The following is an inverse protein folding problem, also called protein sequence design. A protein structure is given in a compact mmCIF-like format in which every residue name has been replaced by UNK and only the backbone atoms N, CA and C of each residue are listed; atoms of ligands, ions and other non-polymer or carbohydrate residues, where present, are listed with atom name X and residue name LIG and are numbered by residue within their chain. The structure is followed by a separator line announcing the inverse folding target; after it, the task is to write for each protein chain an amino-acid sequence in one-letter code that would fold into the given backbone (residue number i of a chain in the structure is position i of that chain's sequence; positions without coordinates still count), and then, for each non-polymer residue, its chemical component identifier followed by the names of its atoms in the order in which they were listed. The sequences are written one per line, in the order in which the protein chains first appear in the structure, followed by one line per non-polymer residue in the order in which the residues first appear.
data_IF_840990377095
#
_entry.id   IF_840990377095
#
_cell.length_a   1.000
_cell.length_b   1.000
_cell.length_c   1.000
_cell.angle_alpha   90.00
_cell.angle_beta   90.00
_cell.angle_gamma   90.00
#
_symmetry.space_group_name_H-M   'P 1'
#
loop_
_entity.id
_entity.type
_entity.pdbx_description
1 polymer ?
#
# COMPACT_ATOMS: atom_id res chain seq x y z
N UNK A 1 -8.25 9.01 -12.11
CA UNK A 1 -7.45 7.98 -12.42
C UNK A 1 -5.92 8.28 -12.75
N UNK A 2 -4.83 7.82 -12.65
CA UNK A 2 -3.79 8.43 -13.04
C UNK A 2 -3.29 9.20 -11.76
N UNK A 3 -3.78 9.74 -11.30
CA UNK A 3 -2.86 10.84 -10.53
C UNK A 3 -2.66 10.60 -9.16
N UNK A 4 -1.45 11.59 -8.73
CA UNK A 4 -0.44 10.77 -7.75
C UNK A 4 -0.24 11.54 -6.66
N UNK A 5 -0.11 10.99 -5.49
CA UNK A 5 -0.63 11.61 -4.06
C UNK A 5 1.09 11.36 -3.34
N UNK A 6 1.28 12.46 -2.48
CA UNK A 6 2.20 12.14 -1.49
C UNK A 6 1.58 11.59 -0.06
N UNK A 7 2.07 10.51 0.64
CA UNK A 7 1.18 10.20 1.47
C UNK A 7 2.03 10.51 2.74
N UNK A 8 1.96 11.15 3.88
CA UNK A 8 3.17 11.56 4.89
C UNK A 8 2.27 10.91 6.23
N UNK A 9 3.32 9.54 6.39
CA UNK A 9 2.67 8.97 7.63
C UNK A 9 2.35 9.61 8.96
N UNK A 10 1.77 9.35 9.28
CA UNK A 10 1.23 10.04 11.18
C UNK A 10 1.03 9.19 12.37
N UNK A 11 1.61 9.54 13.20
CA UNK A 11 1.97 8.99 14.39
C UNK A 11 0.73 8.25 15.34
N UNK A 12 -0.71 9.04 14.65
CA UNK A 12 -1.83 8.66 15.28
C UNK A 12 -2.40 6.64 14.68
N UNK A 13 -2.73 6.42 15.94
CA UNK A 13 -2.91 5.30 16.10
C UNK A 13 -4.87 5.30 16.18
N UNK A 14 -5.34 4.05 15.78
CA UNK A 14 -7.10 3.85 15.74
C UNK A 14 -7.48 3.41 16.79
N UNK A 15 -8.19 4.38 17.95
CA UNK A 15 -9.07 4.06 19.22
C UNK A 15 -10.42 4.35 19.25
N UNK A 16 -11.05 3.35 18.31
CA UNK A 16 -12.57 3.77 18.58
C UNK A 16 -13.33 2.73 19.81
N UNK A 17 -12.41 2.11 20.72
CA UNK A 17 -12.69 1.86 21.85
C UNK A 17 -11.95 2.00 22.82
N UNK A 18 -11.14 2.69 22.86
CA UNK A 18 -9.60 2.78 23.96
C UNK A 18 -8.45 1.47 23.78
N UNK A 19 -8.83 0.72 22.64
CA UNK A 19 -7.95 -0.29 22.03
C UNK A 19 -6.57 0.29 21.43
N UNK A 20 -6.19 0.91 21.32
CA UNK A 20 -5.22 1.87 20.63
C UNK A 20 -4.35 0.91 19.30
N UNK A 21 -4.65 0.66 18.44
CA UNK A 21 -4.25 -0.44 17.26
C UNK A 21 -3.63 0.17 15.95
N UNK A 22 -2.74 -0.42 15.36
CA UNK A 22 -2.39 0.14 14.14
C UNK A 22 -1.37 1.19 14.24
N UNK A 23 -1.92 2.26 14.00
CA UNK A 23 -0.88 3.38 13.60
C UNK A 23 0.60 2.95 12.59
N UNK A 24 1.51 4.20 12.09
CA UNK A 24 2.39 4.03 11.86
C UNK A 24 3.74 3.36 12.63
N UNK A 25 4.52 2.34 12.28
CA UNK A 25 5.98 2.08 13.32
C UNK A 25 6.06 3.30 13.14
N UNK A 26 6.74 3.68 14.82
CA UNK A 26 7.81 4.68 14.75
C UNK A 26 8.90 5.20 13.58
N UNK A 27 9.56 4.59 12.85
CA UNK A 27 10.63 4.35 11.93
C UNK A 27 9.89 4.96 10.44
N UNK A 28 8.50 5.31 10.66
CA UNK A 28 7.86 5.53 9.59
C UNK A 28 7.00 6.66 9.25
N UNK A 29 6.97 7.31 10.60
CA UNK A 29 6.51 8.50 11.39
C UNK A 29 7.63 9.68 10.64
N UNK A 30 6.41 10.22 9.59
CA UNK A 30 7.31 11.76 8.93
C UNK A 30 7.80 10.94 7.69
N UNK A 31 7.96 9.86 7.76
CA UNK A 31 8.40 9.36 6.12
C UNK A 31 7.06 9.54 4.91
N UNK A 32 7.86 10.02 3.89
CA UNK A 32 6.34 9.56 3.10
C UNK A 32 6.79 9.03 1.89
N UNK A 33 5.69 8.89 1.17
CA UNK A 33 5.20 7.65 -0.33
C UNK A 33 4.53 8.40 -0.94
N UNK A 34 5.17 8.40 -2.55
CA UNK A 34 4.23 9.01 -3.48
C UNK A 34 3.95 7.51 -4.47
N UNK A 35 2.07 7.48 -4.35
CA UNK A 35 1.29 6.62 -5.12
C UNK A 35 0.65 7.35 -6.12
N UNK A 36 0.27 6.62 -7.27
CA UNK A 36 -0.90 6.39 -8.04
C UNK A 36 -1.77 6.06 -7.98
N UNK A 37 -2.77 6.52 -8.09
CA UNK A 37 -4.25 6.04 -7.88
C UNK A 37 -4.26 5.07 -9.56
N UNK A 38 -4.42 3.96 -9.47
CA UNK A 38 -4.79 3.41 -10.35
C UNK A 38 -6.12 2.50 -10.66
N UNK A 39 -6.75 2.77 -9.06
CA UNK A 39 -7.64 1.79 -9.29
C UNK A 39 -9.28 2.51 -8.22
N UNK A 40 -10.09 2.16 -8.42
CA UNK A 40 -11.23 2.69 -6.95
C UNK A 40 -11.66 1.09 -6.08
N UNK A 41 -11.74 1.29 -5.22
CA UNK A 41 -12.58 0.49 -4.10
C UNK A 41 -13.67 1.55 -3.57
N UNK A 42 -14.75 0.55 -3.56
CA UNK A 42 -15.73 0.60 -2.13
C UNK A 42 -16.17 0.40 -0.77
N UNK A 43 -15.31 -0.52 -0.96
CA UNK A 43 -15.43 -1.34 0.31
C UNK A 43 -14.10 -0.95 1.88
N UNK A 44 -13.18 0.40 1.14
CA UNK A 44 -12.92 0.69 2.24
C UNK A 44 -13.27 1.70 3.67
N UNK A 45 -13.19 1.69 4.60
CA UNK A 45 -13.65 2.52 5.29
C UNK A 45 -12.98 4.20 5.08
N UNK A 46 -14.11 5.23 5.39
CA UNK A 46 -13.02 6.62 5.93
C UNK A 46 -13.50 6.98 4.61
N UNK A 47 -13.40 8.91 4.68
CA UNK A 47 -14.03 9.17 3.55
C UNK A 47 -12.51 9.71 2.84
N UNK A 48 -11.33 9.58 3.28
CA UNK A 48 -10.26 9.89 2.27
C UNK A 48 -9.43 8.53 2.80
N UNK A 49 -9.81 7.50 2.11
CA UNK A 49 -8.84 6.30 2.45
C UNK A 49 -8.17 5.87 1.07
N UNK A 50 -6.57 5.33 1.10
CA UNK A 50 -5.52 4.39 0.15
C UNK A 50 -5.58 2.98 0.31
N UNK A 51 -5.88 2.15 -0.89
CA UNK A 51 -5.66 0.88 -0.52
C UNK A 51 -4.33 1.09 -1.31
N UNK A 52 -3.25 0.45 -0.59
CA UNK A 52 -1.73 0.50 -1.26
C UNK A 52 -1.77 -0.87 -1.69
N UNK A 53 -1.87 -1.17 -3.33
CA UNK A 53 -1.37 -2.19 -3.98
C UNK A 53 -0.12 -2.84 -3.53
N UNK A 54 0.00 -4.10 -2.65
CA UNK A 54 1.03 -4.80 -1.93
C UNK A 54 0.63 -6.71 -2.47
N UNK A 55 1.26 -7.00 -3.32
CA UNK A 55 1.40 -8.57 -3.38
C UNK A 55 1.46 -9.16 -2.27
N UNK A 56 0.68 -10.19 -1.46
CA UNK A 56 0.50 -10.82 -0.18
C UNK A 56 -0.68 -9.98 0.72
N UNK A 57 -0.82 -9.17 0.13
CA UNK A 57 -1.56 -8.41 1.72
C UNK A 57 -3.10 -8.48 1.54
N UNK A 58 -3.66 -9.70 0.66
CA UNK A 58 -5.15 -10.14 0.67
C UNK A 58 -5.80 -9.56 -0.61
N UNK A 59 -6.54 -10.87 -1.33
CA UNK A 59 -7.46 -10.90 -2.49
C UNK A 59 -8.64 -9.73 -1.98
N UNK A 60 -9.07 -9.93 -0.89
CA UNK A 60 -10.40 -8.95 -0.40
C UNK A 60 -11.88 -9.76 -1.09
N UNK A 61 -12.45 -8.91 -1.28
CA UNK A 61 -14.04 -9.71 -2.16
C UNK A 61 -13.77 -10.40 -3.24
N UNK A 62 -12.61 -9.93 -4.21
CA UNK A 62 -12.79 -10.47 -5.09
C UNK A 62 -11.32 -11.87 -5.16
N UNK A 63 -11.39 -12.70 -4.94
CA UNK A 63 -10.24 -14.01 -4.37
C UNK A 63 -10.34 -14.77 -5.92
N UNK A 64 -10.72 -14.83 -7.16
CA UNK A 64 -10.48 -15.45 -7.94
C UNK A 64 -9.50 -14.80 -8.90
N UNK A 65 -9.03 -13.61 -9.09
CA UNK A 65 -8.19 -12.85 -10.35
C UNK A 65 -6.63 -13.58 -10.11
N UNK A 66 -6.35 -13.62 -9.17
CA UNK A 66 -4.19 -13.95 -8.90
C UNK A 66 -4.19 -15.22 -9.57
N UNK A 67 -5.85 -16.41 -9.00
CA UNK A 67 -5.15 -17.86 -8.91
C UNK A 67 -5.71 -18.11 -10.98
N UNK A 68 -6.57 -17.11 -11.17
CA UNK A 68 -6.98 -16.97 -12.69
C UNK A 68 -5.94 -16.59 -13.72
N UNK A 69 -4.84 -15.53 -13.70
CA UNK A 69 -3.81 -15.13 -14.17
C UNK A 69 -2.58 -15.92 -14.03
N UNK A 70 -2.13 -16.26 -12.92
CA UNK A 70 -1.57 -17.73 -12.65
C UNK A 70 -1.41 -18.97 -12.62
N UNK A 71 -1.13 -19.34 -13.46
CA UNK A 71 -1.56 -21.12 -13.82
C UNK A 71 -0.44 -21.91 -12.32
N UNK A 72 -0.63 -22.92 -12.18
CA UNK A 72 -0.18 -24.00 -11.47
C UNK A 72 -0.50 -22.90 -9.75
N UNK A 73 -0.68 -21.76 -9.67
CA UNK A 73 -0.82 -21.42 -8.26
C UNK A 73 -2.38 -21.32 -8.00
N UNK A 74 -2.43 -21.98 -6.37
CA UNK A 74 -3.99 -21.30 -5.41
C UNK A 74 -4.06 -20.42 -5.34
N UNK A 75 -5.86 -20.07 -4.79
CA UNK A 75 -5.73 -18.53 -4.14
C UNK A 75 -5.23 -18.15 -3.34
N UNK A 76 -5.08 -19.16 -1.99
CA UNK A 76 -4.57 -18.73 -1.08
C UNK A 76 -2.58 -18.87 -0.97
N UNK A 77 -2.28 -19.19 -2.21
CA UNK A 77 -0.66 -18.43 -2.38
C UNK A 77 -0.71 -16.74 -2.50
N UNK A 78 -1.90 -16.33 -2.85
CA UNK A 78 -1.62 -14.58 -2.81
C UNK A 78 -1.57 -13.93 -1.54
N UNK A 79 -2.48 -14.49 -0.70
CA UNK A 79 -2.25 -14.06 0.68
C UNK A 79 -2.73 -14.66 1.83
N UNK A 80 -1.96 -16.04 2.10
CA UNK A 80 -1.97 -17.20 2.71
C UNK A 80 -2.84 -17.32 3.58
N UNK A 81 -3.99 -17.77 2.24
CA UNK A 81 -5.45 -17.78 3.01
C UNK A 81 -6.27 -17.31 3.94
N UNK A 82 -5.89 -15.98 3.65
CA UNK A 82 -6.30 -14.76 4.27
C UNK A 82 -6.85 -13.42 3.49
N UNK A 83 -7.79 -13.65 3.32
CA UNK A 83 -8.72 -12.42 2.01
C UNK A 83 -8.43 -11.25 2.28
N UNK A 84 -8.13 -11.14 3.93
CA UNK A 84 -8.40 -9.46 4.07
C UNK A 84 -7.39 -9.44 5.28
N UNK A 85 -6.23 -8.77 4.21
CA UNK A 85 -4.63 -8.63 5.65
C UNK A 85 -3.76 -9.10 4.87
N UNK A 86 -4.15 -10.28 4.41
CA UNK A 86 -3.30 -11.38 4.05
C UNK A 86 -2.28 -11.91 4.64
N UNK A 87 -0.94 -12.14 4.48
CA UNK A 87 -0.33 -12.79 5.26
C UNK A 87 0.48 -11.63 6.09
N UNK A 88 0.88 -12.57 7.31
CA UNK A 88 1.65 -11.80 8.76
C UNK A 88 2.86 -11.33 8.79
N UNK A 89 3.63 -12.42 8.03
CA UNK A 89 5.24 -12.75 7.78
C UNK A 89 5.63 -12.85 6.39
N UNK A 90 6.78 -12.08 6.76
CA UNK A 90 7.44 -11.68 5.37
C UNK A 90 7.97 -13.34 3.94
N UNK A 91 7.69 -14.47 5.32
CA UNK A 91 7.98 -15.88 4.63
C UNK A 91 7.19 -15.96 3.54
N UNK A 92 6.10 -15.71 3.93
CA UNK A 92 4.64 -15.51 2.81
C UNK A 92 4.70 -15.48 1.44
N UNK A 93 6.00 -14.22 1.28
CA UNK A 93 6.30 -13.86 0.10
C UNK A 93 7.09 -15.08 -0.81
N UNK A 94 7.39 -16.02 0.00
CA UNK A 94 7.63 -17.26 -0.91
C UNK A 94 7.10 -18.13 -1.72
N UNK A 95 5.70 -18.04 -1.49
CA UNK A 95 4.59 -18.72 -1.94
C UNK A 95 3.70 -17.85 -3.39
N UNK A 96 4.36 -16.55 -3.74
CA UNK A 96 4.06 -15.83 -4.38
C UNK A 96 5.26 -16.27 -5.69
N UNK A 97 4.39 -16.00 -7.10
CA UNK A 97 5.21 -15.91 -8.37
C UNK A 97 6.44 -15.18 -8.08
N UNK A 98 8.04 -14.97 -8.51
CA UNK A 98 8.65 -14.53 -8.16
C UNK A 98 8.67 -12.85 -9.13
N UNK A 99 8.29 -12.39 -10.03
CA UNK A 99 7.90 -11.34 -9.65
C UNK A 99 6.98 -10.22 -8.88
N UNK A 100 6.16 -11.41 -8.33
CA UNK A 100 5.20 -10.42 -7.12
C UNK A 100 5.87 -10.29 -5.47
N UNK A 101 7.41 -10.95 -5.54
CA UNK A 101 8.09 -11.39 -4.18
C UNK A 101 8.77 -9.70 -3.64
N UNK A 102 9.09 -9.23 -4.59
CA UNK A 102 9.75 -7.78 -4.13
C UNK A 102 8.76 -6.85 -3.84
N UNK A 103 7.20 -6.95 -3.90
CA UNK A 103 6.62 -6.24 -4.04
C UNK A 103 5.91 -6.77 -2.61
N UNK A 104 5.73 -7.98 -2.22
CA UNK A 104 5.63 -8.40 -1.30
C UNK A 104 6.50 -8.79 0.09
N UNK A 105 7.57 -8.24 0.01
CA UNK A 105 8.66 -8.15 0.72
C UNK A 105 9.01 -6.63 1.10
N UNK A 106 8.48 -5.56 0.20
CA UNK A 106 8.69 -4.29 0.47
C UNK A 106 7.32 -3.82 1.74
N UNK A 107 5.93 -4.70 1.96
CA UNK A 107 5.49 -4.89 3.02
C UNK A 107 6.31 -4.99 4.33
N UNK A 108 6.75 -5.79 4.51
CA UNK A 108 7.47 -5.97 5.70
C UNK A 108 9.16 -4.97 5.96
N UNK A 109 9.98 -4.55 4.88
CA UNK A 109 11.45 -4.26 4.93
C UNK A 109 11.30 -2.76 5.38
N UNK A 110 10.37 -2.14 4.32
CA UNK A 110 10.16 -0.59 4.56
C UNK A 110 8.69 -0.07 4.93
N UNK A 111 7.28 -1.06 4.42
CA UNK A 111 6.43 -0.31 5.54
C UNK A 111 6.42 -1.00 7.04
N UNK A 112 6.92 -2.23 7.40
CA UNK A 112 7.27 -2.78 8.50
C UNK A 112 5.72 -3.32 9.11
N UNK A 113 5.11 -3.74 8.38
CA UNK A 113 4.00 -4.16 8.57
C UNK A 113 3.72 -5.29 9.59
N UNK A 114 2.75 -4.96 10.80
CA UNK A 114 2.99 -5.93 11.80
C UNK A 114 4.32 -5.73 13.09
N UNK A 115 5.16 -5.05 12.57
CA UNK A 115 6.28 -4.61 13.72
C UNK A 115 5.88 -4.02 14.66
N UNK A 116 6.56 -3.94 16.25
CA UNK A 116 6.10 -3.09 16.87
C UNK A 116 5.16 -3.36 17.81
N UNK A 117 4.87 -4.50 17.54
CA UNK A 117 3.86 -4.71 18.32
C UNK A 117 2.37 -4.57 17.45
N UNK A 118 2.18 -5.05 16.14
CA UNK A 118 0.89 -4.92 14.73
C UNK A 118 1.01 -3.46 14.90
N UNK A 119 1.60 -2.18 14.29
CA UNK A 119 2.07 -1.20 13.89
C UNK A 119 2.04 -1.53 12.39
N UNK A 120 1.90 -0.75 11.43
CA UNK A 120 1.76 -0.41 10.37
C UNK A 120 0.67 -1.24 9.61
N UNK A 121 -0.44 -1.90 10.24
CA UNK A 121 -1.56 -2.32 10.55
C UNK A 121 -2.42 -0.76 10.46
N UNK A 122 -3.14 -0.57 9.07
CA UNK A 122 -3.67 0.53 8.46
C UNK A 122 -3.54 1.67 8.99
N UNK A 123 -2.06 2.38 8.74
CA UNK A 123 -1.74 3.84 9.36
C UNK A 123 -2.49 4.54 8.50
N UNK A 124 -2.33 5.83 9.78
CA UNK A 124 -2.78 7.06 9.17
C UNK A 124 -2.21 8.07 8.09
N UNK A 125 -2.31 8.47 7.45
CA UNK A 125 -1.22 9.43 6.90
C UNK A 125 -1.86 10.66 6.44
N UNK A 126 -1.27 11.91 6.44
CA UNK A 126 -1.71 13.05 5.70
C UNK A 126 -1.28 13.12 4.08
N UNK A 127 -2.14 13.35 3.22
CA UNK A 127 -1.74 13.50 1.76
C UNK A 127 -2.36 14.87 1.23
N UNK A 128 -0.84 14.69 -0.04
CA UNK A 128 -1.80 15.95 -1.25
C UNK A 128 -1.17 15.58 -2.49
N UNK A 129 -1.96 16.12 -3.60
CA UNK A 129 -2.08 15.94 -4.65
C UNK A 129 -0.90 16.54 -4.97
N UNK A 130 0.24 15.93 -6.07
CA UNK A 130 1.72 16.37 -6.09
C UNK A 130 1.54 15.62 -7.85
N UNK A 131 2.66 16.39 -8.43
CA UNK A 131 3.15 15.80 -10.27
C UNK A 131 3.53 14.61 -10.18
N UNK A 132 3.11 13.40 -10.79
CA UNK A 132 3.17 12.25 -10.82
C UNK A 132 4.95 12.44 -11.70
N UNK A 133 6.05 11.58 -10.32
CA UNK A 133 7.10 11.14 -10.77
C UNK A 133 7.07 9.80 -11.88
N UNK A 134 7.98 10.39 -13.00
CA UNK A 134 8.03 9.59 -13.71
C UNK A 134 8.37 8.40 -13.76
N UNK A 135 9.17 7.58 -12.60
CA UNK A 135 9.01 6.91 -12.09
C UNK A 135 7.69 5.77 -12.16
N UNK A 136 6.41 6.43 -12.12
CA UNK A 136 5.59 6.47 -11.61
C UNK A 136 4.87 5.85 -13.31
N UNK A 137 4.62 6.84 -13.94
CA UNK A 137 3.91 7.06 -15.59
C UNK A 137 4.60 6.50 -16.08
N UNK A 138 6.19 6.21 -16.05
CA UNK A 138 6.78 4.97 -17.20
C UNK A 138 6.32 3.52 -16.83
N UNK A 139 5.59 3.08 -15.65
CA UNK A 139 4.91 2.01 -15.18
C UNK A 139 3.43 1.99 -15.50
N UNK A 140 3.14 3.03 -15.34
CA UNK A 140 1.48 2.68 -16.04
C UNK A 140 0.78 3.31 -17.16
N UNK A 141 1.74 3.70 -17.96
CA UNK A 141 1.76 4.03 -19.13
C UNK A 141 0.49 5.28 -19.25
N UNK A 142 0.22 6.34 -17.68
CA UNK A 142 -0.92 6.91 -17.50
C UNK A 142 -0.64 8.65 -16.66
N UNK A 143 -0.48 9.45 -17.34
CA UNK A 143 -0.44 10.62 -17.01
C UNK A 143 -1.71 12.03 -17.30
N UNK A 144 -1.94 11.90 -15.79
CA UNK A 144 -3.22 13.11 -15.68
C UNK A 144 -3.23 14.39 -16.55
N UNK A 145 -4.32 14.85 -17.46
CA UNK A 145 -4.19 16.00 -18.40
C UNK A 145 -3.68 17.12 -17.03
N UNK A 146 -4.17 17.43 -15.99
CA UNK A 146 -3.64 18.59 -15.38
C UNK A 146 -2.31 18.26 -14.81
N UNK A 147 -1.51 16.97 -14.62
CA UNK A 147 -0.43 16.74 -13.62
C UNK A 147 0.17 17.91 -13.58
N UNK A 148 0.60 18.86 -14.40
CA UNK A 148 1.83 19.94 -14.73
C UNK A 148 0.84 21.13 -13.94
N UNK A 149 -0.60 21.43 -13.48
CA UNK A 149 -0.64 22.22 -12.76
C UNK A 149 -0.43 21.59 -10.82
N UNK A 150 0.26 20.46 -10.37
CA UNK A 150 0.67 20.30 -9.52
C UNK A 150 1.91 20.39 -9.13
N UNK A 151 2.40 20.52 -7.61
CA UNK A 151 4.09 20.79 -7.66
C UNK A 151 4.78 19.18 -7.15
N UNK A 152 5.63 19.62 -8.26
CA UNK A 152 6.54 18.47 -7.99
C UNK A 152 7.13 18.31 -7.07
N UNK A 153 7.58 17.04 -6.51
CA UNK A 153 8.12 16.75 -4.62
C UNK A 153 9.23 17.19 -5.10
N UNK A 154 10.05 17.88 -3.78
CA UNK A 154 11.42 18.38 -3.59
C UNK A 154 11.81 17.12 -2.76
N UNK A 155 12.82 16.10 -3.09
CA UNK A 155 13.57 15.14 -2.23
C UNK A 155 14.30 15.60 -1.31
N UNK A 156 14.75 16.99 -1.03
CA UNK A 156 15.62 17.83 0.00
C UNK A 156 14.22 18.40 1.52
N UNK A 157 12.69 18.00 0.79
CA UNK A 157 12.20 17.81 2.20
C UNK A 157 11.46 16.69 2.84
N UNK A 158 12.61 15.70 2.60
CA UNK A 158 13.15 14.49 3.32
C UNK A 158 14.12 14.14 4.17
N UNK A 159 14.14 13.95 5.47
CA UNK A 159 15.35 13.80 5.92
C UNK A 159 15.80 12.44 5.18
#
# INVERSE_FOLDING_TARGET
CGQCFELRFEAARHDPAGDNWGGAHPDLVGRAMVVQVTNIGYDVNGEHSFDVQVPGAGQGIFASGCAAQFPGYAPGDFDCDNNYGGCNDKSGCGRLPPELRPGCEWRYNWLRWLAAGGQSNNPYVKFRRVKCPSQLISISGSTPLDDDAYPQINLADYP
#
